data_IF_224828351800
#
_entry.id   IF_224828351800
#
_cell.length_a   1.000
_cell.length_b   1.000
_cell.length_c   1.000
_cell.angle_alpha   90.00
_cell.angle_beta   90.00
_cell.angle_gamma   90.00
#
_symmetry.space_group_name_H-M   'P 1'
#
loop_
_entity.id
_entity.type
_entity.pdbx_description
1 polymer ?
#
# COMPACT_ATOMS: atom_id res chain seq x y z
N UNK A 1 39.23 5.12 30.03
CA UNK A 1 37.81 4.83 28.75
C UNK A 1 37.74 3.35 29.07
N UNK A 2 36.51 3.26 30.06
CA UNK A 2 36.55 1.81 29.97
C UNK A 2 35.11 2.16 29.09
N UNK A 3 35.15 1.20 27.87
CA UNK A 3 34.46 1.08 26.85
C UNK A 3 33.40 0.21 28.09
N UNK A 4 32.12 0.01 28.14
CA UNK A 4 31.29 -0.98 28.49
C UNK A 4 30.72 -1.25 26.42
N UNK A 5 30.65 -2.00 26.03
CA UNK A 5 29.69 -2.57 24.77
C UNK A 5 28.55 -3.73 25.48
N UNK A 6 27.35 -3.58 25.56
CA UNK A 6 26.75 -4.34 26.23
C UNK A 6 25.68 -4.67 25.19
N UNK A 7 26.42 -5.89 24.60
CA UNK A 7 25.10 -6.44 23.60
C UNK A 7 24.03 -6.61 23.78
N UNK A 8 22.95 -6.62 23.08
CA UNK A 8 21.44 -7.10 23.09
C UNK A 8 20.99 -7.59 21.92
N UNK A 9 21.31 -9.05 21.96
CA UNK A 9 20.77 -9.59 20.81
C UNK A 9 19.08 -9.67 21.00
N UNK A 10 18.23 -9.09 19.99
CA UNK A 10 16.65 -9.43 20.01
C UNK A 10 16.42 -10.62 19.86
N UNK A 11 16.21 -11.54 21.20
CA UNK A 11 15.25 -12.48 21.32
C UNK A 11 14.05 -12.42 20.92
N UNK A 12 13.84 -12.39 19.41
CA UNK A 12 12.50 -11.89 18.84
C UNK A 12 12.24 -13.07 18.33
N UNK A 13 10.93 -14.07 18.20
CA UNK A 13 11.19 -15.59 17.81
C UNK A 13 10.76 -15.82 16.26
N UNK A 14 11.21 -16.68 15.65
CA UNK A 14 11.90 -16.97 14.65
C UNK A 14 10.98 -16.78 13.41
N UNK A 15 11.34 -16.52 12.26
CA UNK A 15 10.94 -16.07 11.03
C UNK A 15 12.01 -15.68 10.67
N UNK A 16 12.76 -16.37 9.54
CA UNK A 16 14.00 -15.55 9.12
C UNK A 16 14.27 -14.76 8.24
N UNK A 17 13.70 -13.15 8.69
CA UNK A 17 14.05 -11.98 8.07
C UNK A 17 15.26 -11.38 8.45
N UNK A 18 16.11 -10.61 7.25
CA UNK A 18 17.00 -10.31 7.17
C UNK A 18 16.97 -9.12 8.63
N UNK A 19 17.36 -8.95 9.73
CA UNK A 19 17.06 -8.37 10.31
C UNK A 19 18.07 -6.86 9.97
N UNK A 20 17.58 -6.14 10.14
CA UNK A 20 18.27 -4.77 10.36
C UNK A 20 18.50 -4.63 11.72
N UNK A 21 19.86 -5.04 11.73
CA UNK A 21 20.83 -4.78 13.04
C UNK A 21 21.33 -3.52 13.52
N UNK A 22 20.72 -2.72 14.68
CA UNK A 22 21.02 -1.62 15.04
C UNK A 22 22.24 -1.56 16.49
N UNK A 23 22.89 -0.98 16.00
CA UNK A 23 24.07 -0.89 16.92
C UNK A 23 23.93 0.39 17.72
N UNK A 24 24.15 0.85 19.37
CA UNK A 24 24.16 1.21 19.87
C UNK A 24 25.31 1.92 20.94
N UNK A 25 25.95 2.85 20.47
CA UNK A 25 27.22 3.52 20.86
C UNK A 25 26.93 4.30 21.82
N UNK A 26 27.35 4.50 23.23
CA UNK A 26 27.07 5.69 24.30
C UNK A 26 28.80 5.72 24.39
N UNK A 27 28.77 6.89 25.15
CA UNK A 27 30.13 7.81 25.71
C UNK A 27 29.04 8.30 26.09
N UNK A 28 30.10 8.54 27.64
CA UNK A 28 29.96 9.59 28.51
C UNK A 28 30.63 10.48 28.95
N UNK A 29 30.40 12.13 28.39
CA UNK A 29 31.54 13.16 28.97
C UNK A 29 31.12 14.08 29.96
N UNK A 30 31.48 14.39 30.76
CA UNK A 30 30.26 15.00 32.10
C UNK A 30 29.08 14.34 32.65
N UNK A 31 28.69 15.53 32.46
CA UNK A 31 27.08 15.34 32.61
C UNK A 31 25.72 15.04 31.63
N UNK A 32 26.92 15.16 30.08
CA UNK A 32 25.87 14.63 29.02
C UNK A 32 26.75 13.28 28.99
N UNK A 33 25.63 12.51 28.01
CA UNK A 33 25.65 11.33 27.15
C UNK A 33 25.47 10.99 25.66
N UNK A 34 26.39 11.33 24.62
CA UNK A 34 26.40 11.54 23.57
C UNK A 34 25.87 9.76 23.30
N UNK A 35 24.93 9.65 22.54
CA UNK A 35 24.61 8.08 21.98
C UNK A 35 24.44 8.60 20.12
N UNK A 36 25.14 7.31 20.19
CA UNK A 36 25.16 7.51 18.40
C UNK A 36 24.46 5.77 17.85
N UNK A 37 23.66 5.86 16.91
CA UNK A 37 23.02 4.63 16.88
C UNK A 37 23.42 4.38 15.47
N UNK A 38 23.95 2.86 15.11
CA UNK A 38 24.38 2.78 13.57
C UNK A 38 23.42 1.60 13.01
N UNK A 39 22.82 1.63 11.67
CA UNK A 39 22.19 0.38 11.11
C UNK A 39 22.95 -0.43 10.09
N UNK A 40 22.84 -1.52 10.21
CA UNK A 40 24.10 -2.55 9.44
C UNK A 40 23.50 -1.71 7.90
N UNK A 41 22.48 -1.56 7.61
CA UNK A 41 21.66 -1.54 6.47
C UNK A 41 20.86 -0.06 6.32
N UNK A 42 20.06 0.58 5.64
CA UNK A 42 19.49 1.58 6.00
C UNK A 42 18.25 0.90 6.80
N UNK A 43 17.46 1.38 8.17
CA UNK A 43 16.37 1.52 8.64
C UNK A 43 15.28 1.46 7.82
N UNK A 44 14.57 0.44 7.92
CA UNK A 44 13.72 0.22 7.13
C UNK A 44 11.84 0.74 7.95
N UNK A 45 12.04 1.07 8.61
CA UNK A 45 11.07 1.83 9.81
C UNK A 45 11.31 2.99 10.20
N UNK A 46 10.48 3.77 11.11
CA UNK A 46 10.96 4.69 12.29
C UNK A 46 11.36 4.11 13.22
N UNK A 47 12.21 4.41 14.00
CA UNK A 47 12.93 4.13 15.45
C UNK A 47 12.97 5.06 16.40
N UNK A 48 12.76 4.91 17.51
CA UNK A 48 12.69 6.09 18.93
C UNK A 48 13.72 5.28 20.06
N UNK A 49 14.49 6.52 20.48
CA UNK A 49 15.33 6.13 21.08
C UNK A 49 14.83 6.67 22.36
N UNK A 50 14.86 5.45 23.47
CA UNK A 50 14.39 5.43 24.72
C UNK A 50 15.09 5.37 25.52
N UNK A 51 15.40 5.60 26.65
CA UNK A 51 15.87 5.69 28.01
C UNK A 51 15.36 5.72 29.30
N UNK A 52 16.26 5.20 29.95
CA UNK A 52 15.52 4.86 31.47
C UNK A 52 17.01 5.16 32.49
N UNK A 53 16.57 5.51 33.90
CA UNK A 53 18.14 5.28 34.64
C UNK A 53 18.65 4.37 35.58
N UNK A 54 17.24 3.49 35.13
CA UNK A 54 17.36 1.91 35.90
C UNK A 54 17.01 0.66 35.05
N UNK A 55 17.88 -0.12 35.46
CA UNK A 55 17.04 -1.22 34.74
C UNK A 55 15.95 -2.14 36.06
N UNK A 56 16.03 -1.55 37.28
CA UNK A 56 15.55 -2.44 38.08
C UNK A 56 13.92 -1.19 38.36
N UNK A 57 13.88 -0.20 37.75
CA UNK A 57 12.65 1.01 38.03
C UNK A 57 12.40 1.94 37.39
N UNK A 58 10.90 2.18 37.18
CA UNK A 58 10.76 3.17 35.91
C UNK A 58 10.27 2.92 34.41
N UNK A 59 10.02 3.75 33.92
CA UNK A 59 9.34 3.89 32.75
C UNK A 59 10.10 3.76 31.65
N UNK A 60 10.46 3.56 30.64
CA UNK A 60 11.11 4.02 29.13
C UNK A 60 10.62 5.32 28.46
N UNK A 61 11.59 6.05 28.95
CA UNK A 61 11.03 7.63 28.63
C UNK A 61 11.28 8.17 26.69
N UNK A 62 10.43 8.33 26.30
CA UNK A 62 11.16 8.53 24.65
C UNK A 62 12.23 9.87 24.87
N UNK A 63 13.29 9.75 24.86
CA UNK A 63 14.63 10.53 24.53
C UNK A 63 14.45 11.35 23.04
N UNK A 64 14.49 10.77 22.08
CA UNK A 64 14.07 11.68 20.72
C UNK A 64 12.95 12.01 20.21
N UNK A 65 12.35 12.15 19.24
CA UNK A 65 10.91 12.53 18.39
C UNK A 65 10.67 11.99 17.16
N UNK A 66 11.48 10.68 16.81
CA UNK A 66 11.31 9.55 16.09
C UNK A 66 13.04 10.12 15.21
N UNK A 67 13.67 8.69 14.95
CA UNK A 67 14.71 9.16 14.27
C UNK A 67 14.63 7.98 12.74
N UNK A 68 14.25 8.75 11.78
CA UNK A 68 14.07 8.72 10.19
C UNK A 68 14.95 8.51 9.25
N UNK A 69 15.97 8.98 9.89
CA UNK A 69 17.22 8.68 8.60
C UNK A 69 18.26 7.98 8.61
N UNK A 70 18.89 7.57 7.50
CA UNK A 70 19.69 6.43 6.66
C UNK A 70 20.80 7.23 7.44
N UNK A 71 21.42 6.35 8.05
CA UNK A 71 23.10 6.84 8.99
C UNK A 71 23.01 6.60 10.36
N UNK A 72 24.11 7.46 10.84
CA UNK A 72 24.52 7.30 12.13
C UNK A 72 23.75 8.92 12.49
N UNK A 73 22.82 8.56 13.73
CA UNK A 73 22.39 9.14 14.17
C UNK A 73 22.95 9.62 15.91
N UNK A 74 23.14 10.88 15.88
CA UNK A 74 23.95 11.46 17.54
C UNK A 74 23.12 11.99 18.02
N UNK A 75 23.04 12.26 19.65
CA UNK A 75 22.28 13.05 20.61
C UNK A 75 23.20 12.98 21.60
N UNK A 76 23.09 14.78 22.18
CA UNK A 76 23.83 14.91 23.64
C UNK A 76 22.38 15.02 24.32
N UNK A 77 22.04 14.19 25.62
CA UNK A 77 21.71 14.09 26.15
C UNK A 77 21.46 14.37 27.56
N UNK A 78 21.36 15.22 28.40
CA UNK A 78 21.29 15.71 29.79
C UNK A 78 21.42 14.71 30.91
N UNK A 79 22.09 14.14 31.94
CA UNK A 79 22.47 13.28 32.64
C UNK A 79 21.22 13.18 33.25
N UNK A 80 20.87 11.62 33.30
CA UNK A 80 20.18 10.45 34.28
C UNK A 80 19.87 9.55 33.76
N UNK A 81 19.77 9.15 32.50
CA UNK A 81 20.16 7.97 31.76
C UNK A 81 21.14 6.98 31.42
N UNK A 82 20.61 6.17 32.20
CA UNK A 82 21.97 4.88 31.87
C UNK A 82 21.96 3.80 31.23
N UNK A 83 20.34 3.42 30.50
CA UNK A 83 20.18 2.31 29.73
C UNK A 83 19.46 2.80 28.32
N UNK A 84 19.95 2.32 27.51
CA UNK A 84 19.30 2.93 25.88
C UNK A 84 18.02 1.77 25.41
N UNK A 85 17.51 1.48 24.71
CA UNK A 85 17.15 0.67 23.74
C UNK A 85 16.49 2.02 22.41
N UNK A 86 16.41 1.05 21.77
CA UNK A 86 15.93 1.30 20.52
C UNK A 86 14.36 0.77 20.20
N UNK A 87 13.40 1.15 20.25
CA UNK A 87 12.01 0.55 19.47
C UNK A 87 11.77 0.88 18.26
N UNK A 88 10.74 -0.14 17.71
CA UNK A 88 10.54 0.12 16.24
C UNK A 88 8.91 0.81 16.45
N UNK A 89 9.36 2.46 16.15
CA UNK A 89 8.16 3.21 16.11
C UNK A 89 7.01 2.67 15.14
N UNK A 90 5.90 1.66 15.44
CA UNK A 90 4.84 1.52 14.83
C UNK A 90 4.05 3.12 14.66
N UNK A 91 4.27 3.88 13.42
CA UNK A 91 3.48 5.31 13.21
C UNK A 91 2.04 4.67 13.47
N UNK A 92 1.25 5.27 14.10
CA UNK A 92 -0.34 4.99 13.89
C UNK A 92 -0.65 5.13 12.41
N UNK A 93 -1.85 3.94 11.83
CA UNK A 93 -2.24 4.19 10.54
C UNK A 93 -2.74 5.26 10.37
N UNK A 94 -2.93 6.46 9.45
CA UNK A 94 -4.00 7.39 9.39
C UNK A 94 -5.79 7.02 9.08
N UNK A 95 -5.45 5.58 9.02
CA UNK A 95 -6.94 5.14 9.21
C UNK A 95 -6.97 3.67 9.17
N UNK A 96 -8.18 2.83 9.82
CA UNK A 96 -8.36 1.38 9.91
C UNK A 96 -8.07 0.20 8.77
N UNK A 97 -7.15 -0.71 8.86
CA UNK A 97 -6.81 -1.02 7.86
C UNK A 97 -6.09 -1.01 6.80
N UNK A 98 -5.05 -0.06 7.14
CA UNK A 98 -3.87 0.10 6.43
C UNK A 98 -2.73 -0.30 6.37
N UNK A 99 -2.08 -0.76 5.77
CA UNK A 99 -0.24 -1.77 6.71
C UNK A 99 0.76 -0.11 5.93
N UNK A 100 1.84 0.11 6.34
CA UNK A 100 2.73 0.10 6.25
C UNK A 100 3.61 -0.04 4.90
N UNK A 101 3.97 0.41 3.77
CA UNK A 101 5.14 -0.04 3.33
C UNK A 101 5.93 0.43 3.27
N UNK A 102 7.27 0.34 4.14
CA UNK A 102 8.08 0.45 4.17
C UNK A 102 9.20 0.95 3.14
N UNK A 103 10.28 2.09 2.72
CA UNK A 103 10.95 2.65 1.77
C UNK A 103 11.79 1.70 1.46
N UNK A 104 12.26 1.79 0.14
CA UNK A 104 13.41 1.13 -0.35
C UNK A 104 12.97 0.58 -1.68
N UNK A 105 13.86 -0.85 -1.96
CA UNK A 105 14.15 -0.91 -3.62
C UNK A 105 13.76 -2.66 -4.03
N UNK A 106 13.16 -2.55 -5.23
CA UNK A 106 12.95 -3.95 -5.56
C UNK A 106 13.12 -4.02 -6.93
N UNK A 107 14.39 -4.86 -7.37
CA UNK A 107 14.64 -5.39 -8.72
C UNK A 107 14.37 -6.38 -8.97
N UNK A 108 14.67 -7.10 -10.06
CA UNK A 108 14.60 -8.23 -11.02
C UNK A 108 13.87 -8.15 -12.02
N UNK A 109 13.66 -10.01 -12.51
CA UNK A 109 13.39 -10.24 -13.74
C UNK A 109 12.35 -10.80 -13.57
N UNK A 110 10.90 -10.46 -14.39
CA UNK A 110 9.70 -10.85 -14.39
C UNK A 110 9.97 -11.54 -15.48
N UNK A 111 9.94 -13.21 -15.60
CA UNK A 111 9.40 -14.27 -16.25
C UNK A 111 9.13 -13.88 -17.37
N UNK A 112 8.36 -13.01 -17.46
CA UNK A 112 7.21 -12.65 -19.05
C UNK A 112 7.43 -11.49 -19.06
N UNK A 113 7.71 -10.14 -19.03
CA UNK A 113 7.82 -9.07 -19.06
C UNK A 113 9.04 -8.08 -19.08
N UNK A 114 9.98 -8.90 -18.67
CA UNK A 114 11.49 -8.75 -18.79
C UNK A 114 11.42 -8.00 -17.50
N UNK A 115 13.17 -6.85 -17.10
CA UNK A 115 13.86 -6.35 -16.47
C UNK A 115 13.30 -5.37 -15.47
N UNK A 116 13.02 -5.35 -14.22
CA UNK A 116 12.63 -3.68 -13.86
C UNK A 116 13.51 -3.44 -12.56
N UNK A 117 12.89 -1.92 -12.34
CA UNK A 117 13.70 -1.49 -10.71
C UNK A 117 12.59 -0.34 -10.18
N UNK A 118 12.38 -0.57 -9.34
CA UNK A 118 11.21 -0.20 -8.19
C UNK A 118 12.16 0.63 -7.42
N UNK A 119 11.76 1.75 -6.77
CA UNK A 119 12.22 2.74 -5.70
C UNK A 119 10.69 3.51 -5.58
N UNK A 120 10.59 3.87 -4.09
CA UNK A 120 9.58 3.96 -3.53
C UNK A 120 9.85 4.90 -2.00
N UNK A 121 9.68 6.15 -1.64
CA UNK A 121 9.17 6.26 -0.46
C UNK A 121 8.48 5.75 0.20
N UNK A 122 8.34 5.57 1.47
CA UNK A 122 7.30 5.00 3.10
C UNK A 122 6.29 5.41 2.95
N UNK A 123 5.11 4.85 2.49
CA UNK A 123 3.60 5.31 2.41
C UNK A 123 2.79 4.53 2.83
N UNK A 124 1.52 4.42 3.56
CA UNK A 124 0.25 3.80 3.71
C UNK A 124 -0.27 3.36 2.55
N UNK A 125 -0.67 2.12 2.87
CA UNK A 125 -1.83 1.85 1.30
C UNK A 125 -3.09 0.50 2.37
N UNK A 126 -4.29 0.87 1.97
CA UNK A 126 -4.94 0.28 2.19
C UNK A 126 -4.94 -1.73 1.77
N UNK A 127 -4.93 -2.14 2.95
CA UNK A 127 -5.03 -3.85 3.13
C UNK A 127 -5.62 -4.15 2.29
N UNK A 128 -6.59 -3.86 1.89
CA UNK A 128 -7.43 -4.30 0.80
C UNK A 128 -8.09 -3.83 -0.40
N UNK A 129 -8.66 -3.91 -1.24
CA UNK A 129 -9.38 -2.67 -2.29
C UNK A 129 -10.28 -1.93 -1.83
N UNK A 130 -11.10 -1.22 -2.06
CA UNK A 130 -12.01 0.05 -1.30
C UNK A 130 -13.15 -1.08 -1.64
N UNK A 131 -13.99 -1.14 -0.43
CA UNK A 131 -15.34 -1.78 -0.27
C UNK A 131 -16.67 -0.71 -0.76
N UNK A 132 -17.59 -1.84 -1.24
CA UNK A 132 -18.84 -0.41 -0.96
C UNK A 132 -19.03 -0.09 -0.03
N UNK A 133 -18.97 -0.50 1.41
CA UNK A 133 -19.49 0.03 2.76
C UNK A 133 -18.46 1.11 2.68
N UNK A 134 -17.24 1.13 2.80
CA UNK A 134 -16.40 2.25 2.82
C UNK A 134 -16.78 3.66 2.08
N UNK A 135 -16.60 2.79 0.73
CA UNK A 135 -17.29 4.07 -0.32
C UNK A 135 -18.70 4.87 0.02
N UNK A 136 -19.77 4.04 0.64
CA UNK A 136 -20.48 4.85 0.73
C UNK A 136 -20.12 5.65 1.91
N UNK A 137 -20.29 5.26 2.60
CA UNK A 137 -19.44 6.52 3.74
C UNK A 137 -18.97 7.81 3.59
N UNK A 138 -17.71 7.65 2.88
CA UNK A 138 -16.93 8.80 2.16
C UNK A 138 -17.77 9.42 1.12
N UNK A 139 -18.83 8.82 0.39
CA UNK A 139 -19.38 9.50 -0.45
C UNK A 139 -20.28 10.28 -0.09
N UNK A 140 -21.20 10.25 0.46
CA UNK A 140 -22.03 10.73 1.37
C UNK A 140 -21.95 12.00 1.98
N UNK A 141 -20.51 11.77 2.38
CA UNK A 141 -19.79 12.93 3.05
C UNK A 141 -19.33 13.96 2.49
N UNK A 142 -18.69 13.17 0.90
CA UNK A 142 -18.49 14.23 0.18
C UNK A 142 -19.33 14.61 -0.83
N UNK A 143 -20.63 14.29 -0.98
CA UNK A 143 -21.49 15.00 -1.40
C UNK A 143 -22.34 16.12 -0.89
N UNK A 144 -22.32 16.02 0.86
CA UNK A 144 -23.07 17.03 1.60
C UNK A 144 -21.40 17.96 1.65
N UNK A 145 -20.19 17.74 0.70
CA UNK A 145 -19.46 18.27 1.21
C UNK A 145 -18.95 19.20 -0.30
N UNK A 146 -19.07 19.06 -1.13
CA UNK A 146 -19.94 19.52 -2.44
C UNK A 146 -18.86 18.81 -3.79
N UNK A 147 -18.20 17.59 -3.08
CA UNK A 147 -17.64 16.72 -4.62
C UNK A 147 -18.95 16.37 -4.82
N UNK A 148 -18.53 15.83 -6.23
CA UNK A 148 -19.34 15.59 -7.51
C UNK A 148 -18.73 13.93 -7.48
N UNK A 149 -19.50 13.50 -6.15
CA UNK A 149 -19.35 11.60 -5.96
C UNK A 149 -21.02 11.63 -5.55
N UNK A 150 -21.48 10.46 -5.36
CA UNK A 150 -22.15 10.37 -4.67
C UNK A 150 -22.41 8.76 -4.36
N UNK A 151 -23.51 8.21 -3.12
CA UNK A 151 -23.60 6.39 -2.52
C UNK A 151 -24.21 5.34 -4.10
N UNK A 152 -25.02 6.50 -4.96
CA UNK A 152 -25.61 5.77 -6.22
C UNK A 152 -24.24 5.47 -7.05
N UNK A 153 -23.48 6.43 -7.29
CA UNK A 153 -22.51 6.16 -8.11
C UNK A 153 -21.29 4.73 -7.36
N UNK A 154 -20.79 4.01 -8.22
CA UNK A 154 -19.88 2.44 -8.00
C UNK A 154 -21.12 1.38 -7.70
N UNK A 155 -21.23 0.32 -8.25
CA UNK A 155 -22.04 -0.88 -7.64
C UNK A 155 -20.93 -1.78 -7.09
N UNK A 156 -21.49 -2.80 -6.56
CA UNK A 156 -20.95 -4.11 -5.58
C UNK A 156 -21.56 -5.26 -5.65
N UNK A 157 -20.99 -6.19 -5.31
CA UNK A 157 -21.62 -7.55 -5.15
C UNK A 157 -22.75 -7.49 -3.86
N UNK A 158 -21.70 -7.46 -2.86
CA UNK A 158 -22.39 -7.30 -1.19
C UNK A 158 -21.90 -5.77 -0.57
N UNK A 159 -22.02 -5.55 0.25
CA UNK A 159 -21.18 -4.38 1.34
C UNK A 159 -19.58 -4.47 1.66
N UNK A 160 -19.02 -5.88 1.45
CA UNK A 160 -17.62 -6.66 1.88
C UNK A 160 -17.54 -6.54 0.46
N UNK A 161 -17.58 -7.08 -0.99
CA UNK A 161 -16.89 -6.71 -1.96
C UNK A 161 -16.90 -5.47 -2.10
N UNK A 162 -15.40 -5.32 -3.01
CA UNK A 162 -15.13 -4.27 -3.87
C UNK A 162 -15.96 -3.24 -4.17
N UNK A 163 -15.80 -1.79 -4.08
CA UNK A 163 -16.49 -1.30 -5.07
C UNK A 163 -15.87 -1.33 -6.82
N UNK A 164 -17.25 -1.00 -7.75
CA UNK A 164 -16.43 -1.20 -8.96
C UNK A 164 -17.29 -0.48 -9.90
N UNK A 165 -17.17 -0.29 -11.22
CA UNK A 165 -18.21 0.42 -12.12
C UNK A 165 -17.88 2.10 -11.63
N UNK A 166 -16.80 2.35 -11.08
CA UNK A 166 -16.44 3.61 -11.00
C UNK A 166 -15.41 3.93 -12.09
N UNK A 167 -15.08 5.33 -12.35
CA UNK A 167 -14.58 6.01 -13.40
C UNK A 167 -13.23 6.74 -12.47
N UNK A 168 -11.81 6.50 -13.16
CA UNK A 168 -11.32 7.49 -12.21
C UNK A 168 -11.48 8.52 -11.92
N UNK A 169 -11.66 9.26 -12.41
CA UNK A 169 -12.01 10.64 -11.78
C UNK A 169 -12.92 10.23 -10.78
N UNK A 170 -14.04 9.57 -10.01
CA UNK A 170 -14.52 9.22 -9.24
C UNK A 170 -13.71 8.81 -8.20
N UNK A 171 -12.43 7.93 -8.20
CA UNK A 171 -11.73 7.48 -7.14
C UNK A 171 -10.63 8.27 -6.83
N UNK A 172 -10.10 9.87 -7.46
CA UNK A 172 -9.26 10.66 -6.95
C UNK A 172 -10.69 11.64 -6.70
N UNK A 173 -11.44 11.37 -6.54
CA UNK A 173 -12.76 12.71 -5.75
C UNK A 173 -12.99 12.20 -3.91
N UNK A 174 -13.36 10.49 -4.65
CA UNK A 174 -13.46 9.69 -3.33
C UNK A 174 -11.77 9.96 -2.30
N UNK A 175 -10.60 9.92 -3.20
CA UNK A 175 -9.26 10.17 -2.04
C UNK A 175 -9.22 11.87 -1.48
N UNK A 176 -9.66 12.57 -2.35
CA UNK A 176 -9.77 14.00 -1.55
C UNK A 176 -11.26 13.84 -0.35
N UNK A 177 -11.86 13.84 -0.53
CA UNK A 177 -12.97 13.66 0.06
C UNK A 177 -12.79 13.04 1.34
N UNK A 178 -12.36 11.41 1.38
CA UNK A 178 -11.41 10.78 2.46
C UNK A 178 -10.71 11.71 3.41
N UNK A 179 -9.67 12.49 2.68
CA UNK A 179 -8.94 13.57 3.16
C UNK A 179 -9.68 14.69 3.97
N UNK A 180 -10.31 15.11 3.85
CA UNK A 180 -10.78 16.01 4.06
C UNK A 180 -11.79 15.21 5.67
N UNK A 181 -12.61 14.25 5.28
CA UNK A 181 -13.24 14.04 6.36
C UNK A 181 -12.39 13.39 7.31
N UNK A 182 -11.31 12.73 7.24
CA UNK A 182 -10.34 12.04 7.89
C UNK A 182 -9.55 13.92 8.41
N UNK A 183 -9.47 15.22 8.17
CA UNK A 183 -8.51 15.97 8.58
C UNK A 183 -7.83 15.86 8.18
N UNK A 184 -7.10 15.59 6.81
CA UNK A 184 -6.46 15.76 5.84
C UNK A 184 -5.99 16.40 4.86
N UNK A 185 -4.97 16.85 4.30
CA UNK A 185 -4.82 17.87 2.77
C UNK A 185 -4.87 17.09 1.80
N UNK A 186 -6.39 17.40 0.87
CA UNK A 186 -6.59 16.47 -0.58
C UNK A 186 -5.05 16.69 -1.34
N UNK A 187 -4.89 15.86 -1.70
CA UNK A 187 -3.74 15.67 -2.79
C UNK A 187 -4.52 16.25 -4.17
N UNK A 188 -5.11 15.81 -4.73
CA UNK A 188 -5.57 16.42 -5.91
C UNK A 188 -6.37 17.71 -6.38
N UNK A 189 -5.19 18.57 -6.92
CA UNK A 189 -6.32 19.61 -7.60
C UNK A 189 -6.12 20.14 -9.07
N UNK A 190 -7.28 21.19 -9.32
CA UNK A 190 -7.31 21.76 -10.74
C UNK A 190 -6.07 21.90 -11.57
N UNK A 191 -6.08 22.83 -12.60
CA UNK A 191 -5.06 23.56 -13.21
C UNK A 191 -4.67 24.94 -12.64
N UNK A 192 -5.56 25.58 -11.89
CA UNK A 192 -5.44 26.60 -11.09
C UNK A 192 -5.37 26.42 -9.64
N UNK A 193 -4.42 25.19 -9.30
CA UNK A 193 -4.11 25.01 -7.96
C UNK A 193 -5.49 24.85 -6.99
N UNK A 194 -6.40 24.34 -7.31
CA UNK A 194 -8.02 24.79 -6.06
C UNK A 194 -7.74 22.70 -5.74
N UNK A 195 -8.19 22.69 -4.75
CA UNK A 195 -8.74 21.55 -4.55
C UNK A 195 -9.88 20.77 -5.13
N UNK A 196 -9.78 19.94 -5.81
CA UNK A 196 -10.47 18.75 -7.17
C UNK A 196 -11.51 18.28 -6.79
N UNK A 197 -12.72 19.02 -6.77
CA UNK A 197 -14.14 18.61 -6.41
C UNK A 197 -15.34 17.99 -7.47
N UNK A 198 -14.77 19.04 -8.18
CA UNK A 198 -16.11 18.90 -9.27
C UNK A 198 -15.39 18.59 -10.85
N UNK A 199 -16.16 17.88 -11.80
CA UNK A 199 -16.27 17.53 -12.84
C UNK A 199 -17.34 17.71 -14.21
N UNK A 200 -17.16 18.34 -15.40
CA UNK A 200 -17.90 18.55 -16.04
C UNK A 200 -17.71 17.32 -16.82
N UNK A 201 -18.78 16.83 -17.76
CA UNK A 201 -18.16 16.10 -19.27
C UNK A 201 -17.90 16.24 -20.19
N UNK A 202 -18.64 17.97 -20.11
CA UNK A 202 -18.13 18.41 -22.00
C UNK A 202 -16.70 19.45 -21.47
N UNK A 203 -16.93 19.96 -20.65
CA UNK A 203 -15.79 20.58 -20.62
C UNK A 203 -14.18 20.26 -19.98
N UNK A 204 -12.90 20.73 -20.91
CA UNK A 204 -11.91 20.51 -20.55
C UNK A 204 -11.63 20.64 -19.14
N UNK A 205 -10.77 19.79 -18.25
CA UNK A 205 -10.15 20.00 -17.17
C UNK A 205 -9.01 19.45 -17.26
N UNK A 206 -7.89 19.85 -16.32
CA UNK A 206 -6.46 19.52 -15.64
C UNK A 206 -6.57 19.37 -14.75
N UNK A 207 -6.00 17.94 -13.89
CA UNK A 207 -5.83 17.44 -12.41
C UNK A 207 -4.51 17.07 -12.68
N UNK A 208 -3.68 17.07 -11.15
CA UNK A 208 -2.93 17.12 -10.48
C UNK A 208 -2.47 16.49 -9.53
N UNK A 209 -1.78 15.66 -8.66
CA UNK A 209 -1.63 15.69 -7.32
C UNK A 209 -0.62 16.05 -6.84
N UNK A 210 -0.86 16.70 -5.73
CA UNK A 210 0.46 17.49 -5.04
C UNK A 210 1.45 16.49 -4.34
N UNK A 211 2.24 16.57 -4.39
CA UNK A 211 3.28 15.52 -3.77
C UNK A 211 3.72 15.65 -2.27
N UNK A 212 3.37 16.84 -1.88
CA UNK A 212 4.01 17.60 -0.62
C UNK A 212 2.45 17.76 0.01
N UNK A 213 1.16 16.92 -0.30
CA UNK A 213 -0.15 16.84 0.40
C UNK A 213 0.10 15.65 1.55
N UNK A 214 -0.47 15.84 2.77
CA UNK A 214 -0.82 14.15 3.30
C UNK A 214 -1.75 13.69 3.29
N UNK A 215 -3.22 13.96 2.43
CA UNK A 215 -3.97 13.44 2.26
C UNK A 215 -3.80 12.32 1.48
N UNK A 216 -5.07 11.13 1.21
CA UNK A 216 -4.94 10.18 0.56
C UNK A 216 -4.92 10.40 -1.03
N UNK A 217 -4.79 9.34 -1.85
CA UNK A 217 -4.58 9.26 -3.20
C UNK A 217 -4.23 7.86 -3.82
N UNK A 218 -4.30 7.97 -4.87
CA UNK A 218 -4.19 6.65 -6.05
C UNK A 218 -2.55 5.81 -5.48
N UNK A 219 -2.17 4.98 -5.31
CA UNK A 219 -0.82 4.03 -5.45
C UNK A 219 -0.29 4.81 -6.28
N UNK A 220 1.15 5.50 -7.05
CA UNK A 220 2.04 5.33 -8.02
C UNK A 220 1.72 3.48 -8.44
N UNK A 221 1.88 4.03 -9.69
CA UNK A 221 2.47 2.79 -10.52
C UNK A 221 3.57 1.52 -10.11
N UNK A 222 4.29 2.49 -9.33
CA UNK A 222 5.81 1.80 -8.77
C UNK A 222 5.29 1.73 -7.32
N UNK A 223 4.17 2.18 -6.94
CA UNK A 223 4.23 2.18 -5.54
C UNK A 223 3.38 0.49 -5.14
N UNK A 224 2.53 0.44 -6.41
CA UNK A 224 1.45 -0.55 -6.26
C UNK A 224 2.22 -1.80 -6.64
N UNK A 225 3.25 -1.74 -7.62
CA UNK A 225 3.57 -3.01 -8.02
C UNK A 225 4.82 -3.42 -6.42
N UNK A 226 5.11 -2.21 -6.22
CA UNK A 226 6.25 -2.59 -4.84
C UNK A 226 5.35 -3.08 -3.65
N UNK A 227 4.65 -3.16 -3.48
CA UNK A 227 3.49 -3.33 -2.19
C UNK A 227 2.77 -5.05 -3.09
N UNK A 228 3.02 -5.06 -4.45
CA UNK A 228 2.03 -6.53 -4.74
C UNK A 228 3.60 -7.74 -4.44
N UNK A 229 4.36 -6.82 -4.84
CA UNK A 229 5.85 -8.08 -4.74
C UNK A 229 6.15 -8.25 -3.47
N UNK A 230 5.73 -7.22 -1.94
CA UNK A 230 5.79 -7.75 -0.69
C UNK A 230 7.13 -8.43 -0.46
N UNK A 231 8.74 -7.63 -1.21
CA UNK A 231 10.07 -7.69 -0.73
C UNK A 231 10.29 -9.26 -2.03
N UNK A 232 9.42 -9.92 -2.73
CA UNK A 232 9.65 -10.99 -3.52
C UNK A 232 10.11 -10.38 -4.65
N UNK A 233 11.69 -10.71 -4.89
CA UNK A 233 12.19 -10.31 -6.48
C UNK A 233 11.91 -11.61 -7.74
N UNK A 234 11.78 -10.90 -8.95
CA UNK A 234 11.31 -11.75 -10.13
C UNK A 234 10.37 -12.85 -10.18
N UNK A 235 9.29 -12.51 -9.32
CA UNK A 235 8.51 -13.72 -9.42
C UNK A 235 6.90 -12.66 -9.78
N UNK A 236 6.38 -13.91 -10.68
CA UNK A 236 4.94 -13.43 -11.07
C UNK A 236 4.28 -12.73 -10.17
N UNK A 237 3.58 -13.89 -9.10
CA UNK A 237 2.87 -13.67 -8.29
C UNK A 237 2.86 -13.09 -6.63
N UNK A 238 2.37 -11.97 -6.10
CA UNK A 238 2.60 -11.99 -4.60
C UNK A 238 2.60 -13.07 -3.36
N UNK A 239 2.75 -14.40 -4.01
CA UNK A 239 3.08 -15.87 -3.42
C UNK A 239 4.49 -16.72 -4.05
N UNK A 240 4.48 -16.16 -4.99
CA UNK A 240 5.97 -16.64 -5.78
C UNK A 240 5.04 -16.87 -7.08
N UNK A 241 5.78 -18.18 -7.64
CA UNK A 241 5.79 -18.04 -9.05
C UNK A 241 4.81 -18.88 -10.20
N UNK A 242 3.64 -19.49 -8.70
CA UNK A 242 2.39 -20.02 -9.40
C UNK A 242 1.37 -19.56 -9.14
N UNK A 243 0.04 -20.31 -9.26
CA UNK A 243 -1.22 -19.23 -8.98
C UNK A 243 -2.14 -20.26 -8.56
N UNK A 244 -3.40 -20.32 -8.19
CA UNK A 244 -4.46 -20.86 -8.15
C UNK A 244 -5.71 -20.43 -7.85
N UNK A 245 -7.07 -20.57 -7.55
CA UNK A 245 -8.15 -20.02 -6.67
C UNK A 245 -7.70 -19.99 -5.52
N UNK A 246 -7.10 -21.10 -5.15
CA UNK A 246 -6.78 -20.99 -3.41
C UNK A 246 -6.23 -19.82 -2.71
N UNK A 247 -5.68 -18.49 -4.08
CA UNK A 247 -4.77 -17.60 -3.90
C UNK A 247 -5.41 -16.55 -4.67
N UNK A 248 -6.27 -16.38 -5.95
CA UNK A 248 -7.05 -15.66 -6.39
C UNK A 248 -7.71 -15.61 -6.79
N UNK A 249 -8.89 -15.14 -6.52
CA UNK A 249 -9.97 -14.39 -8.01
C UNK A 249 -9.77 -14.08 -9.51
N UNK A 250 -9.49 -15.30 -10.04
CA UNK A 250 -9.42 -14.87 -11.90
C UNK A 250 -9.83 -15.82 -12.68
N UNK A 251 -9.71 -15.80 -13.98
CA UNK A 251 -9.97 -16.65 -14.65
C UNK A 251 -9.44 -17.61 -15.14
N UNK A 252 -9.54 -18.87 -14.62
CA UNK A 252 -8.88 -20.07 -14.28
C UNK A 252 -8.33 -21.07 -15.95
N UNK A 253 -7.68 -21.47 -16.53
CA UNK A 253 -7.12 -22.75 -17.00
C UNK A 253 -6.56 -23.36 -17.15
N UNK A 254 -7.31 -24.76 -16.30
CA UNK A 254 -6.72 -26.16 -16.43
C UNK A 254 -5.76 -26.67 -17.30
N UNK A 255 -4.68 -26.77 -17.23
CA UNK A 255 -3.60 -27.79 -17.85
C UNK A 255 -3.19 -26.98 -19.36
N UNK A 256 -3.32 -25.72 -19.52
CA UNK A 256 -2.92 -24.95 -20.78
C UNK A 256 -1.62 -24.51 -20.44
N UNK A 257 -1.17 -24.82 -22.19
CA UNK A 257 0.36 -24.47 -22.07
C UNK A 257 0.51 -22.91 -22.22
N UNK A 258 -0.23 -22.33 -22.44
CA UNK A 258 0.24 -20.70 -22.01
C UNK A 258 0.33 -20.09 -20.77
N UNK A 259 -0.42 -21.37 -19.90
CA UNK A 259 -0.11 -20.72 -18.16
C UNK A 259 0.30 -21.71 -17.31
N UNK A 260 1.50 -22.26 -18.21
CA UNK A 260 1.47 -23.60 -16.98
C UNK A 260 2.24 -23.75 -15.51
N UNK A 261 2.11 -22.79 -14.94
CA UNK A 261 1.75 -21.93 -13.90
C UNK A 261 0.82 -21.75 -12.72
N UNK A 262 -0.19 -21.68 -13.77
CA UNK A 262 -2.06 -22.36 -13.61
C UNK A 262 -2.17 -23.44 -13.63
N UNK A 263 -2.25 -23.47 -11.40
CA UNK A 263 -2.39 -25.14 -11.12
C UNK A 263 -3.97 -25.62 -10.47
N UNK A 264 -4.33 -24.34 -10.91
CA UNK A 264 -5.89 -25.25 -10.85
C UNK A 264 -6.52 -26.13 -11.35
N UNK A 265 -7.20 -26.95 -10.66
CA UNK A 265 -7.82 -28.36 -11.15
C UNK A 265 -8.77 -28.08 -12.18
N UNK A 266 -8.88 -29.57 -12.81
CA UNK A 266 -10.34 -29.31 -14.02
C UNK A 266 -11.31 -29.31 -13.62
N UNK A 267 -11.72 -29.42 -12.11
CA UNK A 267 -12.79 -29.22 -11.45
C UNK A 267 -13.14 -27.69 -10.90
N UNK A 268 -12.06 -26.73 -11.09
CA UNK A 268 -12.03 -25.37 -10.55
C UNK A 268 -11.76 -24.50 -12.07
N UNK A 269 -11.25 -24.66 -13.08
CA UNK A 269 -11.26 -24.16 -14.37
C UNK A 269 -12.12 -23.13 -14.48
N UNK A 270 -12.23 -21.87 -15.29
CA UNK A 270 -12.95 -20.49 -15.54
C UNK A 270 -13.06 -19.84 -14.38
N UNK A 271 -14.73 -19.64 -14.16
CA UNK A 271 -14.67 -18.34 -13.11
C UNK A 271 -14.27 -18.78 -11.73
N UNK A 272 -13.98 -18.93 -10.48
CA UNK A 272 -14.03 -18.56 -8.98
C UNK A 272 -15.15 -19.47 -8.52
N UNK A 273 -15.26 -20.56 -8.68
CA UNK A 273 -16.87 -21.47 -7.89
C UNK A 273 -17.37 -20.80 -6.35
N UNK A 274 -16.44 -19.88 -5.98
CA UNK A 274 -16.89 -19.79 -4.25
C UNK A 274 -18.12 -18.59 -4.58
N UNK A 275 -17.49 -17.62 -6.07
CA UNK A 275 -17.66 -16.62 -6.39
C UNK A 275 -18.28 -16.27 -7.38
N UNK A 276 -18.58 -17.08 -8.27
CA UNK A 276 -19.73 -17.87 -9.40
C UNK A 276 -20.15 -19.08 -9.23
N UNK A 277 -21.72 -18.90 -9.05
CA UNK A 277 -22.29 -20.33 -8.82
C UNK A 277 -23.96 -19.75 -9.25
N UNK A 278 -24.11 -20.95 -10.08
CA UNK A 278 -25.58 -21.26 -11.11
C UNK A 278 -26.41 -20.20 -10.85
N UNK A 279 -26.25 -19.46 -11.40
CA UNK A 279 -27.47 -18.31 -11.31
C UNK A 279 -26.85 -16.51 -10.97
N UNK A 280 -25.76 -16.48 -10.28
CA UNK A 280 -25.29 -15.53 -9.97
C UNK A 280 -24.85 -14.68 -11.08
N UNK A 281 -25.37 -13.17 -10.74
CA UNK A 281 -25.40 -12.00 -11.56
C UNK A 281 -23.91 -11.34 -11.31
N UNK A 282 -23.05 -11.08 -12.31
CA UNK A 282 -22.44 -10.17 -12.68
C UNK A 282 -21.92 -9.22 -11.65
N UNK A 283 -21.13 -8.73 -10.90
CA UNK A 283 -19.46 -8.87 -11.05
C UNK A 283 -19.71 -10.57 -9.69
N UNK A 284 -18.35 -11.11 -10.23
CA UNK A 284 -18.37 -12.01 -9.57
C UNK A 284 -16.98 -11.84 -8.90
N UNK A 285 -17.03 -10.94 -7.79
CA UNK A 285 -16.03 -10.54 -6.74
C UNK A 285 -15.89 -11.45 -6.02
N UNK A 286 -14.73 -11.68 -4.82
CA UNK A 286 -14.68 -12.20 -3.79
C UNK A 286 -14.95 -11.09 -2.80
N UNK A 287 -15.60 -11.12 -1.57
CA UNK A 287 -15.76 -10.39 -0.33
C UNK A 287 -13.60 -9.62 -0.10
N UNK A 288 -13.36 -8.78 0.34
CA UNK A 288 -12.22 -8.11 0.13
C UNK A 288 -11.61 -9.25 1.60
N UNK A 289 -10.22 -9.59 1.97
CA UNK A 289 -9.78 -10.20 2.71
C UNK A 289 -9.95 -11.65 2.59
N UNK A 290 -10.29 -12.21 1.54
CA UNK A 290 -11.34 -13.82 1.78
C UNK A 290 -10.64 -14.73 1.26
N UNK A 291 -9.41 -14.19 0.68
CA UNK A 291 -8.08 -15.19 0.32
C UNK A 291 -6.86 -14.80 0.57
N UNK A 292 -5.69 -15.42 0.42
CA UNK A 292 -4.62 -15.25 1.59
C UNK A 292 -4.01 -13.96 0.61
N UNK A 293 -3.35 -12.90 1.71
CA UNK A 293 -2.91 -11.74 2.16
C UNK A 293 -1.33 -11.91 1.48
N UNK A 294 -0.41 -11.48 1.10
CA UNK A 294 1.09 -11.43 0.73
C UNK A 294 1.38 -10.72 2.13
N UNK A 295 2.97 -11.27 1.89
CA UNK A 295 3.86 -11.04 3.00
C UNK A 295 3.46 -9.58 3.90
N UNK A 296 3.34 -8.87 3.43
CA UNK A 296 2.68 -7.50 3.59
C UNK A 296 1.33 -7.22 4.37
N UNK A 297 0.37 -8.09 4.49
CA UNK A 297 -0.84 -8.10 5.11
C UNK A 297 -1.47 -7.29 4.20
N UNK A 298 -1.43 -7.34 2.55
CA UNK A 298 -2.41 -7.02 1.27
C UNK A 298 -2.89 -7.81 0.87
N UNK A 299 -4.25 -7.71 0.93
CA UNK A 299 -4.98 -8.82 0.19
C UNK A 299 -5.45 -8.27 -1.31
N UNK A 300 -5.79 -9.47 -2.10
CA UNK A 300 -6.40 -9.31 -3.70
C UNK A 300 -5.32 -8.44 -4.55
N UNK A 301 -3.68 -8.34 -4.40
CA UNK A 301 -2.97 -7.44 -5.15
C UNK A 301 -2.77 -8.98 -6.38
N UNK A 302 -3.75 -9.78 -6.52
CA UNK A 302 -3.63 -10.83 -7.98
C UNK A 302 -5.49 -11.04 -7.85
N UNK A 303 -5.69 -10.31 -8.60
CA UNK A 303 -7.17 -10.68 -9.67
C UNK A 303 -8.30 -9.98 -9.00
N UNK A 304 -9.40 -10.05 -8.54
CA UNK A 304 -10.75 -9.69 -7.96
C UNK A 304 -10.72 -8.35 -8.88
N UNK A 305 -10.38 -7.65 -8.25
CA UNK A 305 -10.56 -5.81 -9.44
C UNK A 305 -9.46 -5.41 -10.14
N UNK A 306 -9.40 -4.93 -11.26
CA UNK A 306 -8.01 -4.11 -11.73
C UNK A 306 -8.29 -3.25 -11.40
N UNK A 307 -7.17 -2.44 -10.50
CA UNK A 307 -6.95 -1.19 -9.57
C UNK A 307 -6.16 -0.05 -10.06
N UNK A 308 -7.04 1.03 -10.23
CA UNK A 308 -6.70 2.25 -10.61
C UNK A 308 -5.29 2.65 -9.94
N UNK A 309 -4.25 3.24 -10.51
CA UNK A 309 -2.85 3.81 -9.77
C UNK A 309 -2.84 5.11 -10.59
N UNK A 310 -1.92 6.29 -9.96
CA UNK A 310 -2.04 7.22 -10.09
C UNK A 310 -0.51 7.34 -11.04
N UNK A 311 -1.04 8.43 -12.29
CA UNK A 311 0.27 8.64 -13.17
C UNK A 311 0.99 9.87 -12.91
N UNK A 312 2.01 9.80 -12.73
CA UNK A 312 3.29 11.16 -12.75
C UNK A 312 2.82 12.34 -13.71
N UNK A 313 2.92 13.51 -12.79
CA UNK A 313 2.51 15.17 -13.33
C UNK A 313 0.76 15.12 -13.62
N UNK A 314 0.79 16.15 -14.19
CA UNK A 314 -0.60 16.98 -14.70
C UNK A 314 -1.30 16.01 -15.28
N UNK A 315 -2.73 16.12 -15.62
CA UNK A 315 -3.26 14.87 -16.30
C UNK A 315 -4.35 16.15 -16.83
N UNK A 316 -5.11 15.30 -18.34
CA UNK A 316 -6.41 16.01 -19.12
C UNK A 316 -6.75 14.85 -19.13
N UNK A 317 -8.97 15.42 -19.22
CA UNK A 317 -9.63 14.14 -19.41
C UNK A 317 -9.30 13.52 -20.57
N UNK A 318 -8.55 13.90 -22.09
CA UNK A 318 -8.27 12.66 -22.63
C UNK A 318 -7.44 11.71 -22.40
N UNK A 319 -6.22 11.54 -21.15
CA UNK A 319 -5.70 10.66 -20.45
C UNK A 319 -6.44 9.13 -20.41
N UNK A 320 -5.06 8.61 -20.52
CA UNK A 320 -5.51 7.07 -20.14
C UNK A 320 -4.88 6.53 -18.62
N UNK A 321 -5.61 5.65 -18.01
CA UNK A 321 -5.36 5.44 -16.71
C UNK A 321 -4.60 4.03 -16.59
N UNK A 322 -3.65 4.18 -15.64
CA UNK A 322 -3.14 2.63 -15.70
C UNK A 322 -3.83 2.02 -14.44
N UNK A 323 -4.06 0.69 -14.92
CA UNK A 323 -4.44 -0.38 -14.01
C UNK A 323 -3.83 -1.47 -13.84
N UNK A 324 -3.81 -1.73 -12.36
CA UNK A 324 -2.81 -2.95 -11.82
C UNK A 324 -3.31 -4.16 -11.68
N UNK A 325 -3.13 -5.58 -11.40
CA UNK A 325 -3.67 -6.70 -10.44
C UNK A 325 -4.63 -7.52 -11.47
N UNK A 326 -4.97 -7.25 -12.38
CA UNK A 326 -5.76 -7.79 -13.11
C UNK A 326 -7.38 -8.32 -12.07
N UNK A 327 -8.49 -8.70 -12.80
CA UNK A 327 -9.69 -8.58 -12.21
C UNK A 327 -10.15 -10.34 -11.92
N UNK A 328 -11.34 -10.67 -11.79
CA UNK A 328 -11.62 -11.81 -11.77
C UNK A 328 -12.33 -12.51 -12.98
N UNK A 329 -12.03 -11.65 -14.24
CA UNK A 329 -12.54 -12.04 -15.69
C UNK A 329 -10.87 -12.35 -16.24
N UNK A 330 -10.08 -11.53 -15.71
CA UNK A 330 -8.44 -11.77 -16.07
C UNK A 330 -7.88 -13.09 -16.36
N UNK A 331 -7.14 -13.35 -17.79
CA UNK A 331 -6.19 -15.00 -17.27
C UNK A 331 -5.12 -14.32 -16.49
N UNK A 332 -4.81 -15.78 -16.34
CA UNK A 332 -3.43 -15.71 -15.15
C UNK A 332 -2.35 -14.71 -15.79
N UNK A 333 -1.81 -14.66 -17.16
CA UNK A 333 -0.82 -13.45 -17.11
C UNK A 333 -1.27 -11.89 -16.84
N UNK A 334 -2.59 -11.52 -16.44
CA UNK A 334 -3.22 -10.37 -16.75
C UNK A 334 -3.22 -10.03 -14.86
N UNK A 335 -3.12 -11.11 -13.91
CA UNK A 335 -2.96 -10.82 -12.26
C UNK A 335 -1.52 -11.19 -12.00
N UNK A 336 -0.11 -10.61 -12.68
CA UNK A 336 0.92 -10.92 -12.50
C UNK A 336 1.40 -9.19 -11.55
N UNK A 337 2.22 -9.43 -10.75
CA UNK A 337 2.52 -8.37 -10.03
C UNK A 337 3.11 -6.98 -11.42
N UNK A 338 3.96 -7.34 -12.12
CA UNK A 338 4.22 -6.75 -13.02
C UNK A 338 3.29 -6.14 -14.29
N UNK A 339 2.06 -7.31 -14.52
CA UNK A 339 1.37 -6.73 -15.49
C UNK A 339 0.89 -5.65 -15.16
N UNK A 340 0.94 -4.75 -16.43
CA UNK A 340 -0.31 -3.11 -16.28
C UNK A 340 -0.81 -2.97 -17.23
N UNK A 341 -2.07 -2.46 -17.77
CA UNK A 341 -2.66 -2.61 -18.86
C UNK A 341 -3.25 -0.70 -18.67
N UNK A 342 -4.21 -0.34 -19.56
CA UNK A 342 -4.56 0.87 -19.50
C UNK A 342 -6.00 1.08 -19.90
N UNK A 343 -6.63 1.49 -19.24
CA UNK A 343 -8.40 1.73 -19.58
C UNK A 343 -8.63 2.54 -21.01
N UNK A 344 -9.54 2.98 -21.70
CA UNK A 344 -9.85 3.17 -22.91
C UNK A 344 -9.99 5.19 -22.56
N UNK A 345 -10.00 4.92 -21.78
CA UNK A 345 -10.57 6.41 -21.40
C UNK A 345 -10.28 6.88 -19.54
N UNK A 346 -10.16 7.80 -19.01
CA UNK A 346 -10.60 7.74 -17.52
C UNK A 346 -11.53 8.30 -16.81
N UNK A 347 -12.82 8.39 -18.18
CA UNK A 347 -14.48 7.89 -17.77
C UNK A 347 -14.70 6.93 -17.62
N UNK A 348 -13.57 5.63 -18.32
CA UNK A 348 -14.55 4.35 -18.43
C UNK A 348 -14.92 3.74 -17.02
N UNK A 349 -15.65 3.35 -17.18
CA UNK A 349 -16.38 2.50 -15.74
C UNK A 349 -16.29 1.24 -16.42
N UNK A 350 -15.88 -0.18 -15.50
CA UNK A 350 -16.26 -1.67 -15.56
C UNK A 350 -16.65 -1.61 -14.32
N UNK A 351 -17.34 -3.06 -14.47
CA UNK A 351 -17.31 -4.35 -13.07
C UNK A 351 -16.11 -4.74 -12.74
N UNK A 352 -14.77 -4.88 -13.38
CA UNK A 352 -13.61 -5.21 -13.11
C UNK A 352 -12.50 -4.42 -13.14
N UNK A 353 -12.78 -2.68 -12.49
CA UNK A 353 -12.35 -1.64 -12.01
C UNK A 353 -12.63 -1.16 -10.83
N UNK A 354 -11.63 -1.39 -10.09
CA UNK A 354 -11.71 -0.41 -8.15
C UNK A 354 -10.49 0.09 -8.10
N UNK A 355 -10.00 0.37 -6.90
CA UNK A 355 -9.11 1.21 -6.97
C UNK A 355 -9.09 0.74 -4.70
N UNK A 356 -7.75 1.28 -4.66
CA UNK A 356 -7.05 1.12 -3.63
C UNK A 356 -6.13 2.62 -2.77
N UNK A 357 -6.47 3.38 -1.53
CA UNK A 357 -5.71 4.64 -1.46
C UNK A 357 -4.40 4.13 -0.89
N UNK A 358 -3.45 5.03 -0.90
CA UNK A 358 -2.40 5.49 -0.18
C UNK A 358 -2.47 6.97 0.70
N UNK A 359 -1.36 6.76 1.50
CA UNK A 359 -1.20 8.01 2.31
C UNK A 359 0.81 7.91 2.46
N UNK A 360 1.42 9.01 2.21
CA UNK A 360 2.78 9.45 2.56
C UNK A 360 3.06 9.51 3.75
N UNK A 361 4.06 8.36 3.97
CA UNK A 361 4.42 8.84 5.98
C UNK A 361 5.75 9.29 5.68
N UNK A 362 5.42 10.67 6.10
CA UNK A 362 7.07 11.51 6.27
C UNK A 362 7.13 11.65 7.23
#
# INVERSE_FOLDING_TARGET
MKKWCVWFGLLGVAFAAWAVECTIDCEKDGDHVSVSLAWNESPTMGYTLKGRPSLALGDWLDLTAQIVDAGQFQTNLPGLQYFFRVDDYLLSAPSDGMMMVVSGTNSGTDPDFGAYALSVDRFWIDSTEITKEKWDVVAQWGADHGYKISTADGTSKTNGHPVVQITYVESILYCNARSEMEGLTPCYTDGGGAVFRTYNYIDPFTVACDSGANGYRLPTNDEWEYAARAGLSGKRFPWGNTISHAKANYYAWHNNPLYPYDLTVTGDAGHHRSYWFNGDVSPFTAPVGDLPANAWGLYNMAGNVAEFTNTDGAFTKTSTAIIRGGSYFSNPDKVRCGDASVTAGWLTSSEQYGFRTVVGAD
#
